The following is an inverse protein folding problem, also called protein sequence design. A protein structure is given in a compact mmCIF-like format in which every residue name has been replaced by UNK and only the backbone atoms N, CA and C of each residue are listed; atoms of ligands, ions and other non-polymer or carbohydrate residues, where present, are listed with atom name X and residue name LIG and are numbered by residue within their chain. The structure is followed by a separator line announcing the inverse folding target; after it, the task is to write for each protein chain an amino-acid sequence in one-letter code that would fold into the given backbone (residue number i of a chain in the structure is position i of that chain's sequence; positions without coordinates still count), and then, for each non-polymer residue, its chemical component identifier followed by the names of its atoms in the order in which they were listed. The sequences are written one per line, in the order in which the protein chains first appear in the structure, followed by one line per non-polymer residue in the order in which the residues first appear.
data_IF_518568408182
#
_entry.id   IF_518568408182
#
_cell.length_a   1.000
_cell.length_b   1.000
_cell.length_c   1.000
_cell.angle_alpha   90.00
_cell.angle_beta   90.00
_cell.angle_gamma   90.00
#
_symmetry.space_group_name_H-M   'P 1'
#
loop_
_entity.id
_entity.type
_entity.pdbx_description
1 polymer ?
#
# COMPACT_ATOMS: atom_id res chain seq x y z
N UNK A 1 18.59 19.95 -33.28
CA UNK A 1 20.16 19.91 -34.16
C UNK A 1 19.24 19.59 -35.69
N UNK A 2 18.40 18.66 -36.10
CA UNK A 2 17.72 18.59 -37.42
C UNK A 2 16.67 20.14 -37.21
N UNK A 3 15.96 19.76 -36.77
CA UNK A 3 14.45 20.59 -36.03
C UNK A 3 14.62 22.07 -35.88
N UNK A 4 15.69 22.40 -35.48
CA UNK A 4 16.17 23.67 -35.22
C UNK A 4 17.22 24.70 -36.57
N UNK A 5 17.62 23.61 -36.96
CA UNK A 5 18.28 24.65 -38.83
C UNK A 5 17.08 24.50 -39.24
N UNK A 6 16.17 23.77 -39.71
CA UNK A 6 14.91 23.67 -40.09
C UNK A 6 14.53 25.12 -39.76
N UNK A 7 14.17 25.52 -38.59
CA UNK A 7 13.61 26.52 -38.02
C UNK A 7 14.34 27.64 -38.26
N UNK A 8 15.73 27.44 -38.49
CA UNK A 8 16.32 28.96 -38.89
C UNK A 8 16.23 29.08 -40.26
N UNK A 9 16.39 27.98 -41.19
CA UNK A 9 16.47 28.37 -42.31
C UNK A 9 15.23 27.81 -43.50
N UNK A 10 14.66 27.28 -42.98
CA UNK A 10 13.34 26.37 -43.81
C UNK A 10 12.16 26.54 -43.19
N UNK A 11 11.94 27.95 -42.20
CA UNK A 11 10.53 27.05 -41.87
C UNK A 11 9.55 27.67 -42.47
N UNK A 12 9.57 28.83 -43.56
CA UNK A 12 8.59 29.05 -43.89
C UNK A 12 7.80 27.86 -44.87
N UNK A 13 8.78 27.19 -45.63
CA UNK A 13 8.94 26.40 -46.48
C UNK A 13 8.19 25.20 -45.76
N UNK A 14 8.70 24.49 -44.30
CA UNK A 14 8.44 23.55 -43.71
C UNK A 14 7.03 23.71 -43.09
N UNK A 15 6.39 25.37 -43.15
CA UNK A 15 5.16 25.51 -42.79
C UNK A 15 4.11 25.02 -43.89
N UNK A 16 4.28 25.50 -44.91
CA UNK A 16 4.02 25.48 -45.96
C UNK A 16 3.35 24.14 -46.58
N UNK A 17 4.50 22.87 -46.38
CA UNK A 17 4.38 21.45 -46.69
C UNK A 17 3.63 20.91 -45.32
N UNK A 18 3.65 21.46 -44.04
CA UNK A 18 2.79 20.68 -43.16
C UNK A 18 1.23 21.01 -42.95
N UNK A 19 0.95 22.52 -43.63
CA UNK A 19 -0.31 22.99 -44.25
C UNK A 19 -0.85 21.92 -45.62
N UNK A 20 0.25 21.49 -46.17
CA UNK A 20 -0.76 20.85 -47.57
C UNK A 20 -0.41 19.59 -47.70
N UNK A 21 0.12 18.52 -45.95
CA UNK A 21 -0.04 17.37 -45.64
C UNK A 21 -0.75 17.21 -44.34
N UNK A 22 -1.09 18.18 -43.81
CA UNK A 22 -2.15 18.25 -43.05
C UNK A 22 -1.77 17.92 -41.25
N UNK A 23 0.02 18.35 -41.74
CA UNK A 23 0.55 17.73 -40.79
C UNK A 23 0.88 19.24 -39.47
N UNK A 24 0.70 18.81 -37.79
CA UNK A 24 0.79 19.52 -37.19
C UNK A 24 2.53 20.24 -37.01
N UNK A 25 2.71 21.19 -37.06
CA UNK A 25 4.24 22.20 -37.24
C UNK A 25 4.84 21.38 -35.34
N UNK A 26 5.68 20.75 -35.73
CA UNK A 26 6.64 20.66 -34.26
C UNK A 26 7.98 21.36 -34.14
N UNK A 27 8.22 22.38 -34.88
CA UNK A 27 8.96 23.28 -34.12
C UNK A 27 9.10 23.57 -33.01
N UNK A 28 10.53 23.93 -32.56
CA UNK A 28 10.87 24.07 -31.20
C UNK A 28 10.02 25.37 -30.58
N UNK A 29 9.92 26.32 -31.42
CA UNK A 29 9.30 27.73 -31.38
C UNK A 29 8.00 28.03 -31.23
N UNK A 30 7.22 26.74 -31.31
CA UNK A 30 6.06 26.73 -31.59
C UNK A 30 5.70 26.46 -30.23
N UNK A 31 6.47 25.10 -29.83
CA UNK A 31 6.16 24.22 -28.76
C UNK A 31 6.16 25.15 -27.63
N UNK A 32 7.17 26.08 -27.84
CA UNK A 32 7.43 27.54 -26.56
C UNK A 32 6.22 28.36 -26.45
N UNK A 33 5.82 28.51 -27.53
CA UNK A 33 4.47 29.54 -27.35
C UNK A 33 3.34 29.03 -26.45
N UNK A 34 2.92 27.57 -27.40
CA UNK A 34 2.29 26.43 -26.54
C UNK A 34 2.09 26.54 -25.07
N UNK A 35 3.36 26.03 -24.55
CA UNK A 35 3.68 26.00 -23.37
C UNK A 35 3.28 27.66 -22.57
N UNK A 36 3.68 28.14 -23.03
CA UNK A 36 3.47 30.29 -22.50
C UNK A 36 1.89 30.52 -22.39
N UNK A 37 1.12 29.99 -23.86
CA UNK A 37 -0.20 30.06 -23.88
C UNK A 37 -1.05 28.87 -23.11
N UNK A 38 -0.37 27.97 -22.48
CA UNK A 38 -1.27 26.82 -21.56
C UNK A 38 -0.61 27.39 -20.16
N UNK A 39 0.56 27.70 -19.92
CA UNK A 39 0.75 28.88 -18.65
C UNK A 39 -0.22 30.25 -18.15
N UNK A 40 -0.34 30.47 -19.22
CA UNK A 40 -1.35 31.85 -19.00
C UNK A 40 -2.70 31.51 -19.00
N UNK A 41 -3.31 30.34 -19.51
CA UNK A 41 -4.46 29.87 -19.61
C UNK A 41 -4.63 29.15 -18.12
N UNK A 42 -3.52 28.62 -17.37
CA UNK A 42 -3.61 27.93 -16.00
C UNK A 42 -4.01 29.19 -14.76
N UNK A 43 -5.58 29.20 -15.02
CA UNK A 43 -6.24 29.75 -13.70
C UNK A 43 -6.17 28.52 -12.46
N UNK A 44 -5.54 28.78 -11.47
CA UNK A 44 -4.86 28.10 -10.95
C UNK A 44 -5.93 26.77 -10.15
N UNK A 45 -6.41 25.75 -11.01
CA UNK A 45 -7.45 25.01 -10.62
C UNK A 45 -7.59 25.03 -8.37
N UNK A 46 -8.55 24.90 -7.97
CA UNK A 46 -8.59 24.76 -6.50
C UNK A 46 -7.65 23.22 -6.17
N UNK A 47 -7.06 23.20 -5.47
CA UNK A 47 -6.65 22.11 -5.18
C UNK A 47 -7.89 20.85 -4.34
N UNK A 48 -8.59 21.34 -3.99
CA UNK A 48 -9.88 21.14 -3.45
C UNK A 48 -10.37 19.51 -4.27
N UNK A 49 -10.16 19.64 -5.59
CA UNK A 49 -11.05 18.69 -6.50
C UNK A 49 -10.15 17.16 -6.07
N UNK A 50 -8.61 17.10 -5.69
CA UNK A 50 -7.91 16.28 -5.43
C UNK A 50 -7.72 15.24 -4.53
N UNK A 51 -9.32 15.95 -3.14
CA UNK A 51 -8.95 15.22 -1.90
C UNK A 51 -10.37 14.19 -2.23
N UNK A 52 -9.74 13.15 -1.87
CA UNK A 52 -10.05 11.90 -1.86
C UNK A 52 -10.97 11.70 -0.44
N UNK A 53 -12.36 12.03 -0.54
CA UNK A 53 -12.88 11.57 0.92
C UNK A 53 -12.58 10.33 1.43
N UNK A 54 -11.18 10.27 2.36
CA UNK A 54 -11.11 9.02 2.91
C UNK A 54 -12.32 8.83 4.00
N UNK A 55 -12.83 7.83 3.66
CA UNK A 55 -13.78 7.49 4.72
C UNK A 55 -13.45 7.01 6.20
N UNK A 56 -13.19 8.23 7.00
CA UNK A 56 -12.85 7.91 8.20
C UNK A 56 -13.46 6.68 9.06
N UNK A 57 -12.71 6.17 9.81
CA UNK A 57 -12.98 5.19 10.81
C UNK A 57 -14.28 5.17 11.73
N UNK A 58 -15.25 4.63 12.00
CA UNK A 58 -16.51 4.58 13.12
C UNK A 58 -15.38 5.76 14.40
N UNK A 59 -15.29 6.55 14.93
CA UNK A 59 -15.23 6.58 15.97
C UNK A 59 -15.19 5.77 17.26
N UNK A 60 -14.58 5.30 18.19
CA UNK A 60 -14.69 4.11 18.90
C UNK A 60 -16.14 4.82 19.91
N UNK A 61 -16.89 3.79 20.43
CA UNK A 61 -18.18 3.89 21.34
C UNK A 61 -18.35 2.76 21.75
N UNK A 62 -18.57 2.27 23.59
CA UNK A 62 -18.56 1.05 23.99
C UNK A 62 -19.72 0.32 23.08
N UNK A 63 -20.54 1.07 22.77
CA UNK A 63 -22.04 0.39 22.07
C UNK A 63 -21.40 -0.24 20.31
N UNK A 64 -21.04 0.20 19.64
CA UNK A 64 -20.52 0.22 18.84
C UNK A 64 -19.18 -1.17 19.07
N UNK A 65 -18.35 -1.10 19.55
CA UNK A 65 -17.56 -2.07 19.69
C UNK A 65 -17.99 -3.39 20.00
N UNK A 66 -19.20 -3.38 20.94
CA UNK A 66 -19.48 -4.65 21.50
C UNK A 66 -20.99 -4.94 20.03
N UNK A 67 -21.22 -3.96 19.38
CA UNK A 67 -21.75 -5.00 18.63
C UNK A 67 -21.23 -5.18 17.00
N UNK A 68 -20.03 -4.89 16.69
CA UNK A 68 -19.07 -4.98 16.20
C UNK A 68 -18.42 -6.79 16.76
N UNK A 69 -18.04 -6.49 17.92
CA UNK A 69 -17.79 -7.40 18.52
C UNK A 69 -18.79 -9.02 18.55
N UNK A 70 -20.01 -8.59 18.94
CA UNK A 70 -21.06 -9.35 18.53
C UNK A 70 -20.97 -9.79 16.93
N UNK A 71 -20.90 -9.03 16.29
CA UNK A 71 -21.05 -9.56 14.23
C UNK A 71 -19.71 -10.83 14.54
N UNK A 72 -18.52 -9.88 14.70
CA UNK A 72 -17.77 -11.09 14.69
C UNK A 72 -17.35 -12.20 15.22
N UNK A 73 -17.93 -11.83 16.45
CA UNK A 73 -17.76 -13.88 17.02
C UNK A 73 -18.94 -14.60 16.25
N UNK A 74 -19.83 -14.30 15.61
CA UNK A 74 -21.01 -14.99 15.10
C UNK A 74 -20.67 -15.48 13.96
N UNK A 75 -20.22 -14.14 13.02
CA UNK A 75 -19.74 -14.48 11.77
C UNK A 75 -18.71 -15.55 10.92
N UNK A 76 -17.70 -15.65 12.14
CA UNK A 76 -16.77 -16.68 12.51
C UNK A 76 -17.20 -17.77 13.21
N UNK A 77 -17.67 -18.08 13.73
CA UNK A 77 -18.03 -19.01 14.81
C UNK A 77 -16.73 -19.08 15.90
N UNK A 78 -16.32 -17.84 16.05
CA UNK A 78 -15.15 -17.78 17.24
C UNK A 78 -15.93 -18.02 18.68
N UNK A 79 -15.12 -19.08 19.88
CA UNK A 79 -15.43 -19.19 20.92
C UNK A 79 -15.54 -17.95 21.71
N UNK A 80 -16.22 -17.68 23.02
CA UNK A 80 -16.54 -16.71 24.19
C UNK A 80 -15.53 -16.21 24.34
N UNK A 81 -14.52 -17.32 25.11
CA UNK A 81 -13.28 -17.01 25.33
C UNK A 81 -12.08 -16.14 24.87
N UNK A 82 -12.73 -16.09 23.41
CA UNK A 82 -11.40 -15.54 22.04
C UNK A 82 -11.28 -14.07 22.52
N UNK A 83 -12.06 -13.63 23.94
CA UNK A 83 -11.72 -12.24 24.24
C UNK A 83 -11.30 -12.18 25.66
N UNK A 84 -11.16 -13.17 26.24
CA UNK A 84 -10.09 -13.33 27.45
C UNK A 84 -9.10 -13.60 27.50
N UNK A 85 -8.58 -14.23 26.04
CA UNK A 85 -6.97 -14.18 25.71
C UNK A 85 -6.41 -12.54 25.76
N UNK A 86 -5.24 -12.69 26.37
CA UNK A 86 -4.33 -11.35 26.77
C UNK A 86 -3.57 -10.80 25.26
N UNK A 87 -3.26 -11.66 24.49
CA UNK A 87 -2.58 -11.95 23.28
C UNK A 87 -4.00 -10.76 22.23
N UNK A 88 -4.86 -11.17 21.73
CA UNK A 88 -5.93 -10.71 21.67
C UNK A 88 -6.03 -9.17 22.12
N UNK A 89 -6.40 -9.01 23.48
CA UNK A 89 -6.32 -7.52 23.89
C UNK A 89 -5.57 -6.77 23.51
N UNK A 90 -3.97 -7.42 23.18
CA UNK A 90 -2.79 -6.90 23.12
C UNK A 90 -2.67 -6.26 21.61
N UNK A 91 -3.53 -6.91 20.70
CA UNK A 91 -3.73 -6.62 19.30
C UNK A 91 -4.69 -5.94 19.30
N UNK A 92 -5.54 -5.74 19.76
CA UNK A 92 -6.70 -4.32 20.14
C UNK A 92 -5.85 -3.27 20.27
N UNK A 93 -5.36 -3.20 21.26
CA UNK A 93 -5.06 -2.24 22.28
C UNK A 93 -3.82 -1.29 20.79
N UNK A 94 -2.81 -2.27 20.26
CA UNK A 94 -1.62 -1.98 19.02
C UNK A 94 -2.85 -1.39 17.73
N UNK A 95 -3.70 -1.94 17.82
CA UNK A 95 -4.66 -1.92 16.50
C UNK A 95 -5.18 -0.30 16.72
N UNK A 96 -5.74 0.15 18.01
CA UNK A 96 -6.24 1.55 18.21
C UNK A 96 -5.50 2.52 18.84
N UNK A 97 -4.00 2.44 18.00
CA UNK A 97 -3.15 3.62 18.47
C UNK A 97 -2.90 3.48 16.91
N UNK A 98 -2.79 2.80 16.04
CA UNK A 98 -2.74 2.78 14.56
C UNK A 98 -2.60 4.50 14.22
N UNK A 99 -2.09 4.93 13.11
CA UNK A 99 -2.49 6.31 12.64
C UNK A 99 -3.25 6.12 11.10
N UNK A 100 -4.56 5.76 11.26
CA UNK A 100 -5.10 4.98 9.97
C UNK A 100 -5.55 3.93 9.77
N UNK A 101 -6.05 3.94 8.79
CA UNK A 101 -6.36 2.42 8.29
C UNK A 101 -5.28 0.89 9.09
N UNK A 102 -6.04 -0.27 9.87
CA UNK A 102 -5.08 -1.47 9.93
C UNK A 102 -4.80 -2.29 8.99
N UNK A 103 -3.84 -2.50 8.40
CA UNK A 103 -3.86 -3.37 7.24
C UNK A 103 -3.25 -4.60 8.03
N UNK A 104 -4.02 -5.76 7.74
CA UNK A 104 -3.94 -6.88 8.45
C UNK A 104 -2.81 -7.64 6.99
N UNK A 105 -1.71 -8.64 7.56
CA UNK A 105 -1.03 -9.47 6.44
C UNK A 105 -2.07 -10.52 5.81
N UNK A 106 -1.62 -10.83 4.67
CA UNK A 106 -2.54 -12.06 3.98
C UNK A 106 -2.05 -13.01 4.50
N UNK A 107 -3.06 -13.88 4.48
CA UNK A 107 -3.13 -15.48 5.10
C UNK A 107 -2.05 -15.73 4.50
N UNK A 108 -1.43 -15.78 3.39
CA UNK A 108 -0.13 -16.67 3.31
C UNK A 108 1.68 -15.91 3.69
N UNK A 109 0.90 -14.97 3.68
CA UNK A 109 2.27 -14.07 4.72
C UNK A 109 2.44 -14.37 6.04
N UNK A 110 1.52 -14.96 6.98
CA UNK A 110 1.00 -15.24 8.13
C UNK A 110 1.28 -16.45 8.46
N UNK A 111 0.91 -17.28 7.40
CA UNK A 111 1.15 -18.73 7.66
C UNK A 111 3.14 -19.28 7.19
N UNK A 112 3.26 -17.98 6.57
CA UNK A 112 4.92 -18.41 6.31
C UNK A 112 5.72 -17.68 7.55
N UNK A 113 5.09 -16.81 7.86
CA UNK A 113 5.96 -16.14 9.63
C UNK A 113 5.81 -17.11 10.49
N UNK A 114 4.62 -17.60 10.90
CA UNK A 114 4.07 -19.16 11.82
C UNK A 114 5.19 -19.69 11.64
N UNK A 115 5.36 -20.49 10.56
CA UNK A 115 6.25 -21.70 9.95
C UNK A 115 7.96 -21.31 10.65
N UNK A 116 7.99 -20.00 10.19
CA UNK A 116 9.56 -19.06 10.58
C UNK A 116 9.63 -19.32 12.18
N UNK A 117 9.29 -18.74 12.57
CA UNK A 117 8.94 -18.13 14.25
C UNK A 117 9.14 -19.89 14.83
N UNK A 118 8.63 -21.32 14.12
CA UNK A 118 8.33 -22.12 14.90
C UNK A 118 9.75 -23.33 14.51
N UNK A 119 10.26 -22.74 13.25
CA UNK A 119 11.94 -23.22 12.88
C UNK A 119 12.75 -22.55 13.84
N UNK A 120 12.99 -21.08 14.10
CA UNK A 120 13.51 -20.60 14.53
C UNK A 120 13.72 -20.89 16.02
N UNK A 121 12.37 -20.93 16.51
CA UNK A 121 12.22 -21.66 17.95
C UNK A 121 12.95 -23.08 18.22
N UNK A 122 13.18 -23.72 17.17
CA UNK A 122 13.25 -25.73 16.86
C UNK A 122 15.01 -25.37 16.66
N UNK A 123 14.82 -24.46 15.64
CA UNK A 123 17.22 -23.82 15.69
C UNK A 123 17.67 -23.30 17.42
N UNK A 124 16.91 -22.38 17.94
CA UNK A 124 17.47 -22.31 19.28
C UNK A 124 17.21 -23.70 20.27
N UNK A 125 16.44 -24.29 20.57
CA UNK A 125 16.53 -25.38 21.08
C UNK A 125 17.25 -26.28 20.92
N UNK A 126 17.60 -26.77 19.51
CA UNK A 126 18.40 -27.46 18.86
C UNK A 126 19.65 -27.22 19.52
N UNK A 127 20.29 -25.67 19.79
CA UNK A 127 21.22 -25.44 20.56
C UNK A 127 21.48 -25.09 21.39
N UNK A 128 20.55 -24.88 22.25
CA UNK A 128 20.57 -25.08 23.91
C UNK A 128 20.72 -26.35 24.36
N UNK A 129 20.11 -27.35 23.86
CA UNK A 129 19.60 -29.29 23.80
C UNK A 129 20.68 -29.59 23.18
N UNK A 130 21.75 -29.36 23.25
CA UNK A 130 23.05 -29.74 22.12
C UNK A 130 24.11 -29.78 23.37
N UNK A 131 23.39 -30.58 24.64
CA UNK A 131 23.77 -31.77 25.84
C UNK A 131 24.23 -32.94 24.66
N UNK A 132 25.32 -33.72 25.03
CA UNK A 132 25.01 -34.79 24.80
C UNK A 132 24.48 -35.86 25.15
N UNK A 133 23.55 -36.37 23.84
CA UNK A 133 22.79 -37.49 24.33
C UNK A 133 23.50 -38.42 25.13
N UNK A 134 23.90 -38.50 26.09
CA UNK A 134 24.04 -40.02 27.48
C UNK A 134 22.59 -40.00 27.86
N UNK A 135 22.32 -41.43 27.62
CA UNK A 135 20.99 -42.01 28.27
C UNK A 135 19.45 -41.74 27.57
N UNK A 136 18.61 -41.84 27.18
CA UNK A 136 17.52 -42.43 26.91
C UNK A 136 16.20 -41.06 27.62
N UNK A 137 15.86 -40.44 26.83
CA UNK A 137 14.92 -39.59 26.25
C UNK A 137 13.54 -40.38 26.05
N UNK A 138 12.71 -40.85 26.70
CA UNK A 138 11.55 -41.58 26.92
C UNK A 138 10.34 -40.15 26.58
N UNK A 139 10.30 -40.38 25.07
CA UNK A 139 8.85 -39.20 23.94
C UNK A 139 7.68 -40.23 24.69
N UNK A 140 6.93 -39.18 25.51
CA UNK A 140 5.48 -40.01 25.91
C UNK A 140 4.63 -39.25 24.83
N UNK A 141 3.90 -40.03 24.02
CA UNK A 141 2.68 -39.68 23.15
C UNK A 141 2.03 -40.07 24.06
N UNK A 142 1.05 -38.62 24.57
CA UNK A 142 0.02 -38.85 24.67
C UNK A 142 -0.97 -38.64 24.05
#
# INVERSE_FOLDING_TARGET
TLRQHCEAHHKNDYLKWCKKNDFVPQLPGMKKLEVLASESRAVQQSIADFAVKTEKPIPYSDDAFRAAAIEWLTSTNQPLDAFDNPRFKTMIDIASRAKGEVELPACNAIRKEIIQLFNDHLAELRQRLNVRLSSTLMLSCR
#
